data_IF_373161223668
#
_entry.id   IF_373161223668
#
_cell.length_a   1.000
_cell.length_b   1.000
_cell.length_c   1.000
_cell.angle_alpha   90.00
_cell.angle_beta   90.00
_cell.angle_gamma   90.00
#
_symmetry.space_group_name_H-M   'P 1'
#
loop_
_entity.id
_entity.type
_entity.pdbx_description
1 polymer ?
#
# COMPACT_ATOMS: atom_id res chain seq x y z
N UNK A 1 -4.77 -30.75 2.18
CA UNK A 1 -5.20 -29.80 1.02
C UNK A 1 -3.96 -28.50 0.95
N UNK A 2 -3.35 -27.59 0.29
CA UNK A 2 -2.90 -26.58 0.76
C UNK A 2 -3.57 -25.29 1.15
N UNK A 3 -3.63 -24.65 2.19
CA UNK A 3 -3.96 -23.69 2.23
C UNK A 3 -4.21 -22.32 2.08
N UNK A 4 -4.06 -21.88 1.41
CA UNK A 4 -3.87 -20.34 0.73
C UNK A 4 -5.00 -19.48 1.34
N UNK A 5 -3.91 -18.48 1.88
CA UNK A 5 -4.95 -17.22 2.55
C UNK A 5 -4.61 -15.59 1.77
N UNK A 6 -5.18 -15.19 1.29
CA UNK A 6 -5.00 -13.58 0.78
C UNK A 6 -5.54 -12.73 1.42
N UNK A 7 -4.61 -11.70 2.26
CA UNK A 7 -4.77 -10.54 3.20
C UNK A 7 -4.81 -9.50 2.20
N UNK A 8 -6.15 -9.00 2.60
CA UNK A 8 -6.18 -6.98 2.28
C UNK A 8 -6.11 -6.63 3.02
N UNK A 9 -5.25 -5.22 2.96
CA UNK A 9 -4.89 -4.12 3.72
C UNK A 9 -5.69 -2.67 2.86
N UNK A 10 -6.87 -2.35 3.48
CA UNK A 10 -6.96 -1.38 2.89
C UNK A 10 -6.27 -0.03 2.62
N UNK A 11 -6.50 1.39 2.21
CA UNK A 11 -6.30 2.42 2.04
C UNK A 11 -6.54 3.39 2.76
N UNK A 12 -6.31 5.04 2.69
CA UNK A 12 -7.04 5.96 4.44
C UNK A 12 -8.71 5.92 3.66
N UNK A 13 -9.18 5.92 4.44
CA UNK A 13 -10.73 6.17 4.78
C UNK A 13 -11.22 4.68 3.74
N UNK A 14 -10.74 3.28 3.13
CA UNK A 14 -11.07 2.31 3.78
C UNK A 14 -11.80 1.52 4.37
N UNK A 15 -12.11 0.10 4.35
CA UNK A 15 -12.20 -0.27 5.28
C UNK A 15 -11.78 -2.11 5.11
N UNK A 16 -11.64 -2.97 5.67
CA UNK A 16 -11.64 -4.28 5.53
C UNK A 16 -12.85 -4.92 5.25
N UNK A 17 -14.07 -4.36 4.81
CA UNK A 17 -14.84 -5.36 4.41
C UNK A 17 -14.72 -5.22 2.66
N UNK A 18 -13.91 -4.82 1.90
CA UNK A 18 -13.77 -3.95 0.85
C UNK A 18 -12.66 -5.46 0.72
N UNK A 19 -12.09 -6.17 1.41
CA UNK A 19 -11.65 -7.61 1.19
C UNK A 19 -12.83 -8.69 0.19
N UNK A 20 -13.88 -8.28 0.33
CA UNK A 20 -15.21 -9.32 -0.27
C UNK A 20 -15.19 -8.66 -1.66
N UNK A 21 -14.63 -7.82 -2.29
CA UNK A 21 -14.54 -7.58 -3.81
C UNK A 21 -13.53 -9.05 -3.92
N UNK A 22 -12.22 -8.88 -3.32
CA UNK A 22 -11.67 -10.09 -3.74
C UNK A 22 -11.67 -11.56 -3.76
N UNK A 23 -12.63 -11.82 -3.25
CA UNK A 23 -13.09 -13.15 -3.12
C UNK A 23 -13.34 -14.15 -4.23
N UNK A 24 -13.88 -13.47 -5.23
CA UNK A 24 -14.05 -13.66 -6.14
C UNK A 24 -12.72 -14.15 -7.36
N UNK A 25 -12.29 -13.53 -7.16
CA UNK A 25 -10.72 -13.42 -7.68
C UNK A 25 -9.76 -14.00 -7.47
N UNK A 26 -10.07 -14.83 -6.17
CA UNK A 26 -8.79 -15.63 -5.44
C UNK A 26 -9.78 -16.97 -4.80
N UNK A 27 -10.59 -17.80 -5.88
CA UNK A 27 -11.26 -18.58 -5.18
C UNK A 27 -10.94 -20.26 -4.48
N UNK A 28 -9.60 -20.00 -4.61
CA UNK A 28 -9.16 -21.49 -4.16
C UNK A 28 -8.12 -20.96 -2.69
N UNK A 29 -8.33 -19.48 -2.15
CA UNK A 29 -8.05 -18.93 -0.86
C UNK A 29 -9.13 -18.38 -0.32
N UNK A 30 -8.71 -18.40 1.44
CA UNK A 30 -9.44 -17.66 2.32
C UNK A 30 -9.07 -16.18 2.17
N UNK A 31 -9.95 -15.46 2.00
CA UNK A 31 -9.72 -13.94 1.79
C UNK A 31 -10.15 -13.15 3.49
N UNK A 32 -9.34 -12.54 3.46
CA UNK A 32 -9.29 -11.83 4.79
C UNK A 32 -9.25 -10.12 4.88
N UNK A 33 -10.11 -9.25 5.39
CA UNK A 33 -9.82 -8.02 5.35
C UNK A 33 -8.76 -7.58 6.76
N UNK A 34 -8.10 -7.27 6.61
CA UNK A 34 -7.52 -6.26 8.28
C UNK A 34 -7.88 -5.12 8.30
N UNK A 35 -8.69 -5.02 9.50
CA UNK A 35 -9.01 -3.81 9.99
C UNK A 35 -7.96 -3.63 11.64
N UNK A 36 -6.89 -3.06 10.19
CA UNK A 36 -6.16 -2.18 11.18
C UNK A 36 -6.66 -0.58 11.45
N UNK A 37 -5.94 -0.33 12.81
CA UNK A 37 -6.30 1.21 13.48
C UNK A 37 -4.73 2.10 13.35
N UNK A 38 -3.62 1.87 12.78
CA UNK A 38 -2.61 2.25 12.63
C UNK A 38 -3.11 3.29 11.97
N UNK A 39 -2.55 4.65 12.30
CA UNK A 39 -2.62 5.70 11.64
C UNK A 39 -1.13 6.49 10.91
N UNK A 40 0.18 5.93 11.55
CA UNK A 40 1.73 6.35 11.42
C UNK A 40 2.17 4.91 11.27
N UNK A 41 3.29 4.85 10.38
CA UNK A 41 4.25 3.49 10.75
C UNK A 41 4.86 3.16 11.77
N UNK A 42 4.78 3.79 12.98
CA UNK A 42 5.31 3.36 14.26
C UNK A 42 4.25 2.45 14.68
N UNK A 43 3.01 2.90 14.39
CA UNK A 43 1.66 2.10 14.94
C UNK A 43 1.42 0.57 14.08
N UNK A 44 1.65 0.67 12.67
CA UNK A 44 1.64 -0.48 11.93
C UNK A 44 2.98 -1.45 12.00
N UNK A 45 4.14 -0.73 12.68
CA UNK A 45 5.05 -1.60 12.92
C UNK A 45 4.72 -2.88 14.10
N UNK A 46 4.06 -1.91 14.99
CA UNK A 46 3.41 -2.61 16.39
C UNK A 46 2.24 -3.79 16.16
N UNK A 47 1.20 -3.37 15.43
CA UNK A 47 -0.16 -3.59 14.55
C UNK A 47 0.01 -4.86 13.70
N UNK A 48 0.73 -4.63 12.68
CA UNK A 48 0.90 -5.19 11.67
C UNK A 48 1.58 -7.16 11.82
N UNK A 49 2.86 -7.18 12.42
CA UNK A 49 3.27 -8.24 12.69
C UNK A 49 2.64 -8.97 13.54
N UNK A 50 1.63 -8.54 14.16
CA UNK A 50 0.70 -9.48 15.45
C UNK A 50 -0.43 -10.21 14.85
N UNK A 51 -1.20 -9.37 13.63
CA UNK A 51 -1.86 -9.77 12.83
C UNK A 51 -1.44 -10.87 11.45
N UNK A 52 -0.45 -10.48 11.25
CA UNK A 52 0.01 -11.28 10.23
C UNK A 52 1.00 -12.83 10.50
N UNK A 53 1.93 -13.00 11.84
CA UNK A 53 2.07 -13.56 12.28
C UNK A 53 1.00 -14.59 12.60
N UNK A 54 0.19 -14.24 13.22
CA UNK A 54 -0.87 -15.74 13.38
C UNK A 54 -1.94 -16.15 11.89
N UNK A 55 -1.54 -14.94 10.86
CA UNK A 55 -2.61 -15.67 9.63
C UNK A 55 -1.47 -16.82 9.06
N UNK A 56 -0.01 -16.47 9.15
CA UNK A 56 1.02 -17.00 8.71
C UNK A 56 0.64 -18.54 9.28
N UNK A 57 0.64 -18.87 10.65
CA UNK A 57 0.57 -20.14 11.53
C UNK A 57 -0.35 -20.95 10.98
N UNK A 58 -1.26 -20.29 10.44
CA UNK A 58 -2.70 -21.27 9.72
C UNK A 58 -2.77 -21.48 8.44
N UNK A 59 -1.73 -21.30 7.42
CA UNK A 59 -1.84 -21.10 5.91
C UNK A 59 -0.55 -21.64 5.91
N UNK A 60 -0.33 -22.59 4.50
CA UNK A 60 1.12 -22.47 3.29
C UNK A 60 1.65 -21.70 2.46
N UNK A 61 0.60 -20.51 2.12
CA UNK A 61 0.39 -19.36 1.19
C UNK A 61 -0.10 -18.71 1.76
N UNK A 62 0.89 -17.15 1.99
CA UNK A 62 0.26 -15.69 1.95
C UNK A 62 0.57 -15.01 1.46
N UNK A 63 -0.50 -14.64 0.89
CA UNK A 63 -0.89 -13.26 -0.90
C UNK A 63 -1.56 -12.16 -0.37
N UNK A 64 -0.26 -10.91 0.18
CA UNK A 64 -0.38 -9.64 0.71
C UNK A 64 -1.64 -8.64 -0.85
N UNK A 65 -2.86 -8.76 -0.58
CA UNK A 65 -3.30 -7.43 -1.52
C UNK A 65 -3.16 -6.09 -0.78
N UNK A 66 -2.76 -4.86 -1.34
CA UNK A 66 -2.90 -3.62 -0.27
C UNK A 66 -2.83 -2.80 -0.95
N UNK A 67 -3.66 -1.67 -0.34
CA UNK A 67 -3.88 -0.71 -1.36
C UNK A 67 -2.84 0.99 -0.79
N UNK A 68 -2.80 1.56 -1.74
CA UNK A 68 -2.27 3.18 -1.16
C UNK A 68 -1.28 2.82 0.12
N UNK A 69 -1.52 3.92 1.07
CA UNK A 69 -1.10 3.60 2.20
C UNK A 69 -1.26 2.77 3.22
N UNK A 70 -1.98 1.77 3.03
CA UNK A 70 -2.06 0.01 3.27
C UNK A 70 -0.53 -0.62 3.11
N UNK A 71 -0.30 -0.48 1.41
CA UNK A 71 1.21 -0.79 0.66
C UNK A 71 2.14 -0.67 1.55
N UNK A 72 2.29 0.73 1.99
CA UNK A 72 3.58 2.17 2.73
C UNK A 72 3.65 1.03 3.93
N UNK A 73 2.45 0.76 4.56
CA UNK A 73 2.01 0.03 5.94
C UNK A 73 3.08 -0.86 6.09
N UNK A 74 2.20 -1.75 5.37
CA UNK A 74 3.07 -3.18 5.08
C UNK A 74 4.00 -3.38 4.56
N UNK A 75 4.76 -2.60 3.83
CA UNK A 75 6.57 -2.34 3.47
C UNK A 75 6.89 -2.18 4.64
N UNK A 76 6.87 -1.00 5.83
CA UNK A 76 7.16 -0.87 6.57
C UNK A 76 7.38 -1.61 7.68
N UNK A 77 6.26 -2.13 8.14
CA UNK A 77 5.87 -3.33 9.14
C UNK A 77 5.74 -4.80 8.69
N UNK A 78 6.01 -5.56 7.58
CA UNK A 78 6.12 -6.62 7.83
C UNK A 78 7.69 -7.84 7.44
N UNK A 79 7.70 -8.94 7.83
CA UNK A 79 9.10 -9.39 7.55
C UNK A 79 8.35 -10.21 6.32
N UNK A 80 9.86 -10.11 5.38
CA UNK A 80 9.26 -10.53 4.45
C UNK A 80 9.29 -12.67 4.14
N UNK A 81 9.93 -13.00 5.07
CA UNK A 81 9.16 -13.93 5.20
C UNK A 81 7.48 -14.82 5.12
N UNK A 82 6.72 -14.02 5.56
CA UNK A 82 5.54 -13.98 6.33
C UNK A 82 4.65 -14.41 5.01
N UNK A 83 5.27 -13.26 4.00
CA UNK A 83 4.78 -12.92 2.53
C UNK A 83 5.40 -13.85 1.41
N UNK A 84 4.33 -14.54 0.55
CA UNK A 84 4.85 -15.13 -0.66
C UNK A 84 4.90 -14.15 -1.98
N UNK A 85 3.78 -13.13 -1.79
CA UNK A 85 3.10 -12.56 -3.08
C UNK A 85 2.63 -11.15 -2.68
N UNK A 86 2.86 -9.98 -3.21
CA UNK A 86 2.06 -8.81 -3.02
C UNK A 86 1.62 -8.35 -4.17
N UNK A 87 0.46 -8.21 -4.22
CA UNK A 87 -0.27 -7.03 -5.39
C UNK A 87 -0.39 -5.42 -4.80
N UNK A 88 0.14 -4.56 -5.30
CA UNK A 88 -0.04 -3.40 -4.54
C UNK A 88 -1.04 -2.60 -5.64
N UNK A 89 -1.69 -1.66 -5.30
CA UNK A 89 -3.12 -0.89 -6.24
C UNK A 89 -2.53 0.55 -5.53
N UNK A 90 -2.03 1.45 -6.71
CA UNK A 90 -1.62 2.82 -6.38
C UNK A 90 -0.90 2.80 -5.27
N UNK A 91 0.19 2.27 -4.67
CA UNK A 91 1.04 2.46 -3.56
C UNK A 91 1.77 3.39 -3.25
N UNK A 92 1.96 4.09 -2.01
CA UNK A 92 2.39 4.91 -1.62
C UNK A 92 3.91 4.19 -0.95
N UNK A 93 4.35 5.02 -2.61
CA UNK A 93 5.65 4.18 -2.85
C UNK A 93 6.79 4.73 -1.87
N UNK A 94 6.65 6.41 -2.15
CA UNK A 94 7.67 7.49 -0.80
C UNK A 94 7.17 8.13 -0.12
N UNK A 95 7.03 7.33 0.87
CA UNK A 95 6.13 8.56 1.57
C UNK A 95 6.99 9.90 2.12
N UNK A 96 8.52 9.83 1.83
CA UNK A 96 9.06 11.19 2.40
C UNK A 96 8.52 12.10 1.26
N UNK A 97 8.78 11.91 0.09
CA UNK A 97 8.43 12.49 -1.32
C UNK A 97 6.26 13.03 -1.24
N UNK A 98 6.03 12.21 -0.63
CA UNK A 98 4.35 12.69 -0.53
C UNK A 98 4.35 13.49 0.37
N UNK A 99 4.99 13.66 1.46
CA UNK A 99 4.88 14.57 2.80
C UNK A 99 5.63 16.00 1.86
N UNK A 100 6.59 16.31 1.42
CA UNK A 100 7.34 16.95 0.59
C UNK A 100 6.53 17.85 0.08
N UNK A 101 5.48 17.07 -1.09
CA UNK A 101 4.33 17.21 -1.92
C UNK A 101 3.26 18.29 -0.95
N UNK A 102 2.90 17.61 0.29
CA UNK A 102 2.13 18.32 0.97
C UNK A 102 2.23 19.16 1.22
N UNK A 103 3.34 19.37 1.55
CA UNK A 103 4.43 20.75 2.75
C UNK A 103 4.64 22.03 1.51
N UNK A 104 4.19 21.29 0.62
CA UNK A 104 4.44 22.24 -1.20
C UNK A 104 2.92 22.85 -0.99
N UNK A 105 1.69 22.05 -1.27
CA UNK A 105 0.82 22.47 -1.42
C UNK A 105 0.23 23.25 -0.20
N UNK A 106 0.63 23.26 0.95
CA UNK A 106 0.10 23.79 2.29
C UNK A 106 0.96 24.96 2.35
N UNK A 107 1.93 25.42 1.46
CA UNK A 107 3.18 26.52 1.65
C UNK A 107 3.83 26.63 2.93
N UNK A 108 4.11 25.37 3.47
CA UNK A 108 4.66 24.96 4.60
C UNK A 108 6.22 24.54 4.50
N UNK A 109 7.47 25.55 4.96
CA UNK A 109 8.81 24.61 4.67
C UNK A 109 8.92 23.90 5.44
N UNK A 110 9.76 23.35 5.55
CA UNK A 110 10.81 22.45 5.72
C UNK A 110 11.33 22.75 8.01
N UNK A 111 11.31 24.00 7.49
CA UNK A 111 11.77 24.79 8.98
C UNK A 111 10.01 25.30 10.10
N UNK A 112 9.56 25.87 9.09
CA UNK A 112 8.61 25.78 9.90
C UNK A 112 7.82 24.42 10.75
N UNK A 113 7.81 23.32 10.23
CA UNK A 113 7.43 22.02 10.45
C UNK A 113 8.05 21.79 11.65
N UNK A 114 9.15 21.67 11.23
CA UNK A 114 10.63 21.06 12.38
C UNK A 114 10.04 21.92 13.71
N UNK A 115 9.86 23.59 13.57
CA UNK A 115 9.34 24.37 15.05
C UNK A 115 8.31 24.62 15.29
N UNK A 116 6.98 24.03 14.63
CA UNK A 116 5.98 23.57 14.91
C UNK A 116 5.25 22.28 15.22
N UNK A 117 6.27 21.17 14.39
CA UNK A 117 5.69 19.69 15.25
C UNK A 117 4.63 19.49 14.28
N UNK A 118 3.31 20.09 14.47
CA UNK A 118 2.56 19.42 13.52
C UNK A 118 1.67 20.44 12.89
N UNK A 119 1.42 20.29 11.99
CA UNK A 119 0.50 21.92 10.95
C UNK A 119 -0.66 21.14 10.04
N UNK A 120 -2.14 21.47 10.71
CA UNK A 120 -3.33 21.24 10.30
C UNK A 120 -3.40 21.65 8.29
N UNK A 121 -3.73 21.28 7.09
CA UNK A 121 -3.54 21.55 6.38
C UNK A 121 -5.01 21.94 5.69
N UNK A 122 -5.30 22.97 4.70
CA UNK A 122 -6.50 22.88 4.44
C UNK A 122 -7.29 21.57 3.71
N UNK A 123 -6.65 21.32 2.98
CA UNK A 123 -7.26 19.90 2.89
C UNK A 123 -7.05 18.61 3.80
N UNK A 124 -7.29 18.66 4.44
CA UNK A 124 -7.72 17.76 5.80
C UNK A 124 -6.61 16.74 6.22
N UNK A 125 -5.35 17.03 5.82
CA UNK A 125 -4.39 16.41 6.29
C UNK A 125 -3.42 17.41 7.63
N UNK A 126 -3.11 16.40 8.15
CA UNK A 126 -1.90 17.27 9.49
C UNK A 126 -0.65 16.90 9.33
N UNK A 127 0.08 17.54 8.65
CA UNK A 127 1.48 17.55 8.72
C UNK A 127 2.26 17.27 9.86
N UNK A 128 3.08 16.49 9.89
CA UNK A 128 4.19 16.04 11.10
C UNK A 128 5.20 15.82 10.65
N UNK A 129 6.39 16.71 11.97
CA UNK A 129 7.55 16.34 11.94
C UNK A 129 8.08 15.41 12.19
N UNK A 130 7.40 14.48 13.13
CA UNK A 130 8.02 12.64 13.71
C UNK A 130 7.46 11.96 12.45
N UNK A 131 6.45 12.11 11.78
CA UNK A 131 6.22 11.51 10.35
C UNK A 131 7.19 11.72 9.41
N UNK A 132 8.16 12.90 9.03
CA UNK A 132 8.64 13.21 8.46
C UNK A 132 10.22 12.40 8.64
N UNK A 133 10.53 12.94 10.04
CA UNK A 133 11.51 12.17 10.40
C UNK A 133 12.05 10.72 10.44
N UNK A 134 10.80 9.89 11.00
CA UNK A 134 10.54 8.67 10.81
C UNK A 134 11.10 8.29 9.10
N UNK A 135 10.59 8.81 8.67
CA UNK A 135 10.28 7.69 7.11
C UNK A 135 11.65 8.08 6.30
N UNK A 136 12.64 9.65 6.55
CA UNK A 136 13.78 9.50 6.51
C UNK A 136 14.54 8.39 7.15
N UNK A 137 13.93 8.25 7.97
CA UNK A 137 15.19 7.08 9.15
C UNK A 137 15.01 5.81 8.68
N UNK A 138 13.93 5.35 8.09
CA UNK A 138 13.52 4.00 7.96
C UNK A 138 12.99 3.84 6.62
N UNK A 139 14.05 3.44 5.36
CA UNK A 139 13.98 3.62 4.20
C UNK A 139 13.23 2.12 3.81
N UNK A 140 12.11 1.99 3.06
CA UNK A 140 11.61 0.93 2.35
C UNK A 140 12.49 0.14 1.91
N UNK A 141 12.93 -1.08 2.77
CA UNK A 141 13.30 -2.42 2.22
C UNK A 141 12.56 -3.74 1.86
N UNK A 142 11.95 -3.88 0.41
CA UNK A 142 11.26 -4.83 -0.03
C UNK A 142 11.61 -5.81 -1.05
N UNK A 143 11.51 -6.99 -1.31
CA UNK A 143 12.02 -7.96 -1.93
C UNK A 143 10.88 -8.96 -1.96
N UNK A 144 9.86 -9.05 -1.58
CA UNK A 144 8.83 -9.86 -2.04
C UNK A 144 8.36 -9.53 -3.50
N UNK A 145 8.10 -10.93 -3.95
CA UNK A 145 7.73 -11.13 -5.79
C UNK A 145 6.53 -10.12 -5.82
N UNK A 146 6.10 -8.81 -6.66
CA UNK A 146 5.27 -8.04 -6.17
C UNK A 146 5.17 -7.87 -7.58
N UNK A 147 3.67 -7.26 -8.02
CA UNK A 147 3.14 -6.98 -8.80
C UNK A 147 2.45 -5.50 -8.51
N UNK A 148 2.60 -4.32 -9.36
CA UNK A 148 2.12 -3.12 -9.04
C UNK A 148 1.10 -2.90 -9.95
N UNK A 149 -0.22 -2.39 -9.47
CA UNK A 149 -1.19 -1.92 -10.44
C UNK A 149 -1.20 -0.12 -10.25
N UNK A 150 -0.98 0.26 -11.52
CA UNK A 150 -0.69 2.04 -11.46
C UNK A 150 -1.89 2.58 -12.24
N UNK A 151 -2.09 3.77 -11.44
CA UNK A 151 -3.12 4.86 -12.35
C UNK A 151 -2.21 5.96 -12.81
N UNK A 152 -2.56 6.19 -14.30
CA UNK A 152 -1.65 7.13 -14.80
C UNK A 152 -2.36 8.81 -14.60
N UNK A 153 -3.43 8.52 -13.95
CA UNK A 153 -3.85 9.82 -13.50
C UNK A 153 -3.45 10.28 -11.83
N UNK A 154 -2.47 9.11 -11.35
CA UNK A 154 -2.81 8.94 -9.84
C UNK A 154 -1.93 10.63 -9.14
N UNK A 155 -2.56 11.47 -8.39
CA UNK A 155 -2.32 12.62 -7.97
C UNK A 155 -1.27 12.47 -6.71
N UNK A 156 -1.25 11.67 -6.09
CA UNK A 156 -0.04 11.07 -4.95
C UNK A 156 1.12 11.09 -5.19
N UNK A 157 1.33 9.55 -6.64
CA UNK A 157 2.60 9.40 -6.56
C UNK A 157 2.79 9.94 -8.04
N UNK A 158 4.02 9.97 -8.45
CA UNK A 158 4.02 10.53 -9.61
C UNK A 158 4.57 9.46 -10.44
N UNK A 159 4.41 8.89 -11.81
CA UNK A 159 5.05 7.90 -12.95
C UNK A 159 6.53 7.83 -12.54
N UNK A 160 6.87 9.00 -12.21
CA UNK A 160 8.60 8.27 -12.19
C UNK A 160 9.08 7.94 -10.85
N UNK A 161 8.07 8.21 -9.83
CA UNK A 161 8.35 7.72 -8.64
C UNK A 161 8.14 5.89 -8.16
N UNK A 162 6.82 5.86 -8.82
CA UNK A 162 5.91 4.44 -9.10
C UNK A 162 7.30 3.31 -9.96
N UNK A 163 7.64 4.30 -10.99
CA UNK A 163 8.85 3.39 -11.75
C UNK A 163 9.95 3.15 -11.27
N UNK A 164 10.73 4.05 -10.71
CA UNK A 164 12.16 4.19 -9.52
C UNK A 164 11.40 3.20 -9.15
N UNK A 165 10.67 3.11 -7.82
CA UNK A 165 10.24 2.04 -6.90
C UNK A 165 10.21 0.31 -7.76
N UNK A 166 9.47 0.72 -8.67
CA UNK A 166 9.24 -0.75 -9.18
C UNK A 166 10.25 -1.39 -9.61
N UNK A 167 11.18 -0.68 -10.48
CA UNK A 167 12.70 -0.95 -10.42
C UNK A 167 13.90 -1.26 -9.33
N UNK A 168 13.20 -1.10 -8.34
CA UNK A 168 13.89 -0.92 -7.18
C UNK A 168 13.92 -2.34 -6.79
N UNK A 169 12.73 -2.60 -6.38
CA UNK A 169 12.51 -3.91 -5.83
C UNK A 169 12.16 -4.86 -7.04
N UNK A 170 12.68 -4.98 -8.06
CA UNK A 170 12.21 -5.73 -9.57
C UNK A 170 10.55 -6.50 -9.25
N UNK A 171 9.75 -5.28 -9.21
CA UNK A 171 8.55 -5.75 -9.38
C UNK A 171 7.65 -5.46 -10.57
N UNK A 172 6.72 -5.98 -10.86
CA UNK A 172 5.90 -6.01 -12.19
C UNK A 172 4.98 -4.47 -12.38
N UNK A 173 5.04 -3.50 -12.93
CA UNK A 173 4.58 -2.69 -12.95
C UNK A 173 3.74 -2.79 -14.33
N UNK A 174 2.01 -2.51 -13.96
CA UNK A 174 1.02 -2.50 -14.79
C UNK A 174 0.24 -1.14 -14.82
N UNK A 175 0.21 -0.27 -15.99
CA UNK A 175 -0.14 1.44 -15.64
C UNK A 175 -1.60 1.25 -16.42
N UNK A 176 -2.67 1.97 -15.54
CA UNK A 176 -3.79 1.64 -16.45
C UNK A 176 -3.69 3.10 -17.03
N UNK A 177 -3.94 3.75 -18.22
CA UNK A 177 -3.64 4.84 -19.24
C UNK A 177 -4.84 5.99 -18.40
N UNK A 178 -6.27 5.49 -18.11
CA UNK A 178 -7.26 6.45 -17.56
C UNK A 178 -7.25 5.89 -15.93
N UNK A 179 -6.42 5.78 -14.76
CA UNK A 179 -7.04 4.84 -13.67
C UNK A 179 -6.30 6.45 -13.08
N UNK A 180 -7.29 6.48 -11.70
CA UNK A 180 -6.79 7.28 -10.82
C UNK A 180 -5.98 6.46 -9.48
N UNK A 181 -5.77 7.20 -9.02
CA UNK A 181 -5.24 6.71 -7.46
C UNK A 181 -6.14 6.19 -6.75
N UNK A 182 -7.73 6.32 -6.50
CA UNK A 182 -8.33 5.49 -6.31
C UNK A 182 -9.33 4.37 -7.43
N UNK A 183 -9.13 3.61 -7.92
CA UNK A 183 -9.92 2.35 -8.75
C UNK A 183 -11.15 2.43 -7.86
N UNK A 184 -12.34 3.19 -8.24
CA UNK A 184 -13.55 2.91 -7.86
C UNK A 184 -14.56 3.10 -9.38
N UNK A 185 -14.50 3.33 -10.09
CA UNK A 185 -15.49 3.25 -11.71
C UNK A 185 -15.46 2.07 -11.78
N UNK A 186 -16.43 1.78 -12.45
CA UNK A 186 -16.84 0.18 -13.11
C UNK A 186 -15.48 -0.33 -14.25
N UNK A 187 -15.37 0.49 -14.68
CA UNK A 187 -14.18 0.57 -15.73
C UNK A 187 -12.83 0.16 -15.19
N UNK A 188 -12.47 0.84 -14.03
CA UNK A 188 -11.25 0.44 -13.30
C UNK A 188 -10.81 -0.51 -12.18
N UNK A 189 -12.34 -0.89 -11.85
CA UNK A 189 -12.33 -2.21 -11.29
C UNK A 189 -11.92 -3.22 -11.97
N UNK A 190 -12.94 -3.69 -13.14
CA UNK A 190 -13.12 -3.91 -14.40
C UNK A 190 -11.38 -4.50 -14.57
N UNK A 191 -10.69 -3.33 -14.75
CA UNK A 191 -9.14 -3.17 -15.22
C UNK A 191 -8.25 -4.26 -14.12
N UNK A 192 -8.47 -3.53 -12.99
CA UNK A 192 -7.83 -4.36 -11.43
C UNK A 192 -8.34 -5.78 -11.36
N UNK A 193 -9.74 -5.76 -12.10
CA UNK A 193 -10.28 -7.89 -11.51
C UNK A 193 -9.51 -8.43 -12.67
N UNK A 194 -9.37 -8.07 -14.22
CA UNK A 194 -8.30 -8.57 -15.07
C UNK A 194 -7.07 -8.87 -14.79
N UNK A 195 -6.03 -7.53 -14.40
CA UNK A 195 -4.91 -7.30 -13.86
C UNK A 195 -4.59 -8.61 -12.67
N UNK A 196 -5.34 -9.15 -11.99
CA UNK A 196 -5.07 -9.57 -10.68
C UNK A 196 -5.09 -11.30 -11.62
N UNK A 197 -6.33 -11.70 -11.85
CA UNK A 197 -6.50 -12.95 -12.75
C UNK A 197 -5.42 -13.43 -13.61
N UNK A 198 -5.01 -12.20 -14.63
CA UNK A 198 -3.84 -12.38 -15.36
C UNK A 198 -3.09 -12.74 -14.62
N UNK A 199 -2.32 -12.18 -13.96
CA UNK A 199 -0.79 -12.28 -12.77
C UNK A 199 -0.87 -13.49 -12.16
N UNK A 200 -2.16 -14.09 -11.76
CA UNK A 200 -2.42 -15.39 -11.38
C UNK A 200 -2.06 -16.61 -12.12
N UNK A 201 -2.65 -16.43 -13.65
CA UNK A 201 -2.02 -17.05 -14.82
C UNK A 201 -1.00 -17.30 -15.28
N UNK A 202 -0.18 -16.65 -14.69
CA UNK A 202 1.43 -16.16 -15.42
C UNK A 202 2.26 -17.46 -14.43
N UNK A 203 1.68 -18.09 -13.55
CA UNK A 203 2.43 -18.98 -12.62
C UNK A 203 3.36 -20.17 -13.39
#
# INVERSE_FOLDING_TARGET
>A
MMKNTVIYVHGKGGSAEEATHYKALFPEAEVIGFDYQAAAPWEAKEEFPQFFTEQRKRCDRLTLVANSIGAFFSMSSLDETWIDRAYFISPVADMEKLIDSMMLWAGVSEQELSEKREIPTAFGETLSWRYLTYVRKHPISWRIPTHILYGAHDNLTSPETISAFAERIGAELTVMPDGEHWFHTEQQLRFLDNWILNSEKSR
#
